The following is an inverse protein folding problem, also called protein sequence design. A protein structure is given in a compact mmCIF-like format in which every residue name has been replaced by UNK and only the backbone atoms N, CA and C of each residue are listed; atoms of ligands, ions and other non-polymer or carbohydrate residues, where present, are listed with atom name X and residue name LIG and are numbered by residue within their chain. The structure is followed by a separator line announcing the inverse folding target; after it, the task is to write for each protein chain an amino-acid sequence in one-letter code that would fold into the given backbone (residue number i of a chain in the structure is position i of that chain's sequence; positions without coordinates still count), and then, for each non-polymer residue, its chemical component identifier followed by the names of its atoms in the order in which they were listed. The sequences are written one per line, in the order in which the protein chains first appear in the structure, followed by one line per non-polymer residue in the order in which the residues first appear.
data_IF_384424138968
#
_entry.id   IF_384424138968
#
_cell.length_a   1.000
_cell.length_b   1.000
_cell.length_c   1.000
_cell.angle_alpha   90.00
_cell.angle_beta   90.00
_cell.angle_gamma   90.00
#
_symmetry.space_group_name_H-M   'P 1'
#
loop_
_entity.id
_entity.type
_entity.pdbx_description
1 polymer ?
#
# COMPACT_ATOMS: atom_id res chain seq x y z
N UNK A 1 9.28 -5.02 27.17
CA UNK A 1 8.36 -4.88 26.38
C UNK A 1 7.16 -5.26 26.13
N UNK A 2 6.22 -4.46 26.41
CA UNK A 2 4.60 -4.86 26.65
C UNK A 2 4.23 -5.41 25.09
N UNK A 3 3.79 -7.25 25.26
CA UNK A 3 2.57 -7.78 24.83
C UNK A 3 2.12 -7.17 23.37
N UNK A 4 2.84 -7.18 22.40
CA UNK A 4 2.08 -7.65 20.63
C UNK A 4 2.06 -6.48 20.56
N UNK A 5 2.93 -5.50 20.96
CA UNK A 5 2.50 -3.68 20.36
C UNK A 5 4.10 -3.60 19.28
N UNK A 6 3.50 -3.54 18.34
CA UNK A 6 4.38 -3.52 16.73
C UNK A 6 4.93 -2.03 16.77
N UNK A 7 5.98 -1.38 16.58
CA UNK A 7 6.49 -0.41 16.30
C UNK A 7 6.20 0.21 15.34
N UNK A 8 5.58 1.14 14.59
CA UNK A 8 5.39 1.58 13.32
C UNK A 8 6.26 1.69 12.41
N UNK A 9 7.08 2.49 12.86
CA UNK A 9 8.89 2.53 12.35
C UNK A 9 8.75 1.19 11.05
N UNK A 10 8.53 0.32 11.95
CA UNK A 10 8.92 -1.25 11.21
C UNK A 10 8.05 -1.46 9.94
N UNK A 11 6.63 -0.75 9.51
CA UNK A 11 6.06 -0.43 8.04
C UNK A 11 6.78 0.29 7.45
N UNK A 12 7.11 -0.72 6.36
CA UNK A 12 8.37 -0.09 5.21
C UNK A 12 7.44 -0.78 3.94
N UNK A 13 8.50 -0.04 2.98
CA UNK A 13 8.05 -0.19 1.50
C UNK A 13 9.90 -0.34 0.82
N UNK A 14 9.43 -1.22 0.22
CA UNK A 14 10.76 -1.62 -0.64
C UNK A 14 10.41 -1.77 -2.32
N UNK A 15 11.12 -1.46 -2.96
CA UNK A 15 11.17 -0.94 -3.90
C UNK A 15 11.65 -1.88 -5.00
N UNK A 16 11.20 -2.92 -6.01
CA UNK A 16 12.09 -3.72 -6.57
C UNK A 16 13.12 -3.24 -7.99
N UNK A 17 14.24 -3.22 -8.15
CA UNK A 17 14.96 -2.93 -8.95
C UNK A 17 14.54 -3.53 -10.75
N UNK A 18 13.61 -4.06 -10.46
CA UNK A 18 13.34 -4.84 -12.29
C UNK A 18 13.87 -5.68 -12.63
N UNK A 19 15.15 -6.27 -11.88
CA UNK A 19 15.95 -6.94 -12.88
C UNK A 19 15.21 -8.47 -13.03
N UNK A 20 16.42 -8.78 -13.86
CA UNK A 20 15.47 -10.53 -14.53
C UNK A 20 17.28 -11.04 -14.03
N UNK A 21 16.69 -12.43 -13.76
CA UNK A 21 15.75 -13.37 -13.21
C UNK A 21 15.69 -13.04 -11.99
N UNK A 22 16.72 -12.43 -10.82
CA UNK A 22 15.96 -11.83 -9.83
C UNK A 22 16.26 -10.29 -9.77
N UNK A 23 14.73 -10.33 -9.07
CA UNK A 23 15.16 -8.89 -8.14
C UNK A 23 14.91 -8.75 -7.08
N UNK A 24 15.75 -7.11 -6.80
CA UNK A 24 16.55 -6.79 -5.87
C UNK A 24 15.90 -5.61 -5.05
N UNK A 25 14.51 -6.33 -4.04
CA UNK A 25 14.29 -5.25 -3.56
C UNK A 25 14.77 -4.71 -2.29
N UNK A 26 14.60 -3.03 -2.49
CA UNK A 26 15.18 -2.12 -1.52
C UNK A 26 14.39 -1.00 -0.77
N UNK A 27 14.82 -0.62 0.60
CA UNK A 27 13.54 0.11 1.17
C UNK A 27 13.98 1.87 0.71
N UNK A 28 12.58 2.49 0.89
CA UNK A 28 12.62 3.78 0.47
C UNK A 28 12.82 4.08 1.54
N UNK A 29 14.11 5.05 1.54
CA UNK A 29 14.58 5.96 2.51
C UNK A 29 13.30 7.15 2.78
N UNK A 30 13.71 8.06 3.97
CA UNK A 30 13.14 9.25 3.98
C UNK A 30 11.34 9.14 4.55
N UNK A 31 10.59 7.84 3.98
CA UNK A 31 9.83 7.93 5.14
C UNK A 31 9.51 8.52 6.45
N UNK A 32 8.85 9.46 6.78
CA UNK A 32 8.20 9.55 8.13
C UNK A 32 6.82 9.26 9.04
N UNK A 33 5.87 9.33 7.91
CA UNK A 33 4.59 9.05 8.24
C UNK A 33 4.49 7.77 7.03
N UNK A 34 3.80 6.81 7.42
CA UNK A 34 3.86 5.74 6.59
C UNK A 34 1.62 5.40 7.39
N UNK A 35 0.90 4.78 6.33
CA UNK A 35 -0.08 4.48 6.31
C UNK A 35 -0.54 3.24 5.14
N UNK A 36 -0.99 2.15 5.65
CA UNK A 36 -1.41 1.42 5.54
C UNK A 36 -2.82 0.97 5.62
N UNK A 37 -4.00 1.04 4.02
CA UNK A 37 -5.00 0.96 4.50
C UNK A 37 -5.81 0.06 3.63
N UNK A 38 -6.27 -0.47 4.12
CA UNK A 38 -7.16 -1.98 3.54
C UNK A 38 -8.62 -1.57 3.14
N UNK A 39 -9.41 -1.49 2.34
CA UNK A 39 -10.48 -1.16 2.01
C UNK A 39 -11.66 -2.03 0.86
N UNK A 40 -12.63 -2.67 1.08
CA UNK A 40 -13.19 -3.67 0.33
C UNK A 40 -14.71 -2.93 -0.12
N UNK A 41 -15.02 -2.62 -1.55
CA UNK A 41 -16.46 -2.45 -1.73
C UNK A 41 -17.31 -3.52 -1.18
N UNK A 42 -18.51 -2.54 -1.01
CA UNK A 42 -19.73 -3.67 -0.33
C UNK A 42 -20.51 -3.68 -1.45
N UNK A 43 -21.01 -5.13 -1.54
CA UNK A 43 -22.04 -5.30 -2.75
C UNK A 43 -23.44 -6.12 -1.96
N UNK A 44 -24.61 -4.75 -2.10
CA UNK A 44 -25.77 -5.65 -1.36
C UNK A 44 -26.38 -6.97 -2.16
N UNK A 45 -26.66 -7.95 -1.50
CA UNK A 45 -26.92 -9.36 -1.78
C UNK A 45 -28.86 -9.42 -1.08
N UNK A 46 -29.10 -8.57 -0.63
CA UNK A 46 -30.21 -8.92 0.27
C UNK A 46 -31.38 -9.02 -0.45
N UNK A 47 -31.85 -10.44 -0.46
CA UNK A 47 -33.10 -11.35 -0.85
C UNK A 47 -34.35 -10.86 0.15
N UNK A 48 -35.60 -10.50 0.10
CA UNK A 48 -36.43 -10.26 0.76
C UNK A 48 -37.27 -11.79 0.97
N UNK A 49 -37.75 -11.96 2.28
CA UNK A 49 -38.20 -13.65 2.03
C UNK A 49 -39.33 -13.83 1.10
N UNK A 50 -39.53 -14.56 0.25
CA UNK A 50 -41.13 -15.20 -0.83
C UNK A 50 -41.60 -15.28 0.44
N UNK A 51 -41.23 -16.31 1.69
CA UNK A 51 -42.34 -16.53 2.41
C UNK A 51 -42.69 -16.32 3.41
N UNK A 52 -42.67 -14.80 3.63
CA UNK A 52 -42.89 -13.71 4.40
C UNK A 52 -42.66 -12.20 4.34
N UNK A 53 -43.01 -11.67 3.58
CA UNK A 53 -42.69 -10.39 2.68
C UNK A 53 -42.86 -9.06 3.53
N UNK A 54 -43.82 -9.34 4.73
CA UNK A 54 -43.63 -8.12 6.24
C UNK A 54 -42.60 -8.51 6.96
N UNK A 55 -41.98 -9.10 7.16
CA UNK A 55 -40.96 -9.37 7.76
C UNK A 55 -39.90 -8.45 8.03
N UNK A 56 -38.63 -7.57 8.82
CA UNK A 56 -37.63 -7.61 9.08
C UNK A 56 -36.82 -7.92 7.95
N UNK A 57 -36.44 -7.18 7.18
CA UNK A 57 -35.66 -7.84 6.06
C UNK A 57 -33.94 -7.64 6.40
N UNK A 58 -32.84 -8.52 6.52
CA UNK A 58 -31.85 -8.41 6.87
C UNK A 58 -30.71 -8.17 5.93
N UNK A 59 -30.03 -7.00 6.34
CA UNK A 59 -29.16 -6.58 4.87
C UNK A 59 -28.05 -7.63 5.25
N UNK A 60 -27.73 -8.34 3.84
CA UNK A 60 -26.79 -9.38 3.53
C UNK A 60 -25.80 -8.55 2.40
N UNK A 61 -24.56 -9.12 2.80
CA UNK A 61 -23.47 -8.04 1.76
C UNK A 61 -22.08 -8.96 1.73
N UNK A 62 -21.82 -8.63 0.38
CA UNK A 62 -20.70 -9.45 0.10
C UNK A 62 -19.49 -8.39 -0.39
N UNK A 63 -18.09 -8.93 -0.17
CA UNK A 63 -17.26 -7.84 -0.37
C UNK A 63 -16.73 -7.93 -2.28
N UNK A 64 -16.94 -6.88 -2.44
CA UNK A 64 -16.63 -6.62 -3.90
C UNK A 64 -15.02 -5.88 -3.89
N UNK A 65 -14.85 -5.18 -5.03
CA UNK A 65 -13.40 -4.65 -4.84
C UNK A 65 -12.63 -4.36 -3.88
N UNK A 66 -11.65 -5.56 -3.42
CA UNK A 66 -10.44 -4.91 -2.66
C UNK A 66 -9.62 -4.10 -2.93
N UNK A 67 -9.21 -2.89 -2.24
CA UNK A 67 -8.04 -2.17 -2.63
C UNK A 67 -7.20 -2.09 -1.43
N UNK A 68 -5.78 -2.06 -1.87
CA UNK A 68 -4.39 -2.13 -1.01
C UNK A 68 -4.38 -0.36 -1.27
N UNK A 69 -3.71 0.27 -0.62
CA UNK A 69 -3.10 1.55 -1.09
C UNK A 69 -2.01 1.83 0.50
N UNK A 70 -1.02 2.05 0.14
CA UNK A 70 -0.28 2.42 0.71
C UNK A 70 0.60 3.80 0.54
N UNK A 71 0.17 4.50 1.62
CA UNK A 71 0.51 6.11 1.51
C UNK A 71 1.72 6.70 2.06
N UNK A 72 2.59 7.39 2.03
CA UNK A 72 4.28 7.60 2.52
C UNK A 72 4.28 9.10 2.54
N UNK A 73 4.66 9.70 3.99
CA UNK A 73 5.52 10.94 3.69
C UNK A 73 6.44 11.68 4.13
N UNK A 74 7.52 11.84 3.56
CA UNK A 74 9.06 12.43 4.22
C UNK A 74 10.07 13.49 3.74
N UNK A 75 11.22 13.30 4.02
CA UNK A 75 12.21 13.61 3.50
C UNK A 75 12.55 12.91 2.35
N UNK A 76 12.45 13.84 1.05
CA UNK A 76 13.53 13.29 0.11
C UNK A 76 14.78 12.99 0.25
N UNK A 77 15.42 11.39 -0.03
CA UNK A 77 16.42 11.23 0.11
C UNK A 77 17.39 10.38 -1.02
N UNK A 78 17.74 11.46 -1.45
CA UNK A 78 18.20 10.50 -2.83
C UNK A 78 19.02 9.26 -2.77
N UNK A 79 18.56 8.65 -3.52
CA UNK A 79 19.32 7.15 -3.59
C UNK A 79 19.45 6.23 -4.89
N UNK A 80 19.79 5.56 -4.79
CA UNK A 80 19.54 4.37 -6.20
C UNK A 80 18.36 4.08 -5.74
N UNK A 81 17.62 3.64 -5.58
CA UNK A 81 16.34 3.14 -5.11
C UNK A 81 14.98 4.33 -5.11
N UNK A 82 15.58 5.83 -4.81
CA UNK A 82 14.52 6.53 -4.54
C UNK A 82 14.90 7.12 -6.47
N UNK A 83 15.91 6.83 -7.14
CA UNK A 83 15.98 7.38 -8.57
C UNK A 83 15.15 6.28 -9.65
N UNK A 84 15.29 5.02 -8.80
CA UNK A 84 14.32 4.17 -9.76
C UNK A 84 13.13 3.97 -9.66
N UNK A 85 12.40 4.39 -8.22
CA UNK A 85 11.51 4.56 -7.76
C UNK A 85 10.63 5.72 -8.75
N UNK A 86 11.47 7.17 -8.87
CA UNK A 86 11.15 7.99 -9.33
C UNK A 86 10.97 8.16 -10.97
N UNK A 87 11.94 7.40 -11.81
CA UNK A 87 11.86 6.56 -12.97
C UNK A 87 10.30 5.99 -13.36
N UNK A 88 10.01 5.08 -12.52
CA UNK A 88 8.29 4.40 -12.54
C UNK A 88 7.52 5.52 -12.48
N UNK A 89 7.76 6.78 -11.45
CA UNK A 89 6.58 7.60 -11.13
C UNK A 89 6.60 8.14 -12.45
N UNK A 90 7.94 8.98 -12.85
CA UNK A 90 7.65 9.88 -14.51
C UNK A 90 6.91 9.12 -15.58
N UNK A 91 7.69 7.33 -16.02
CA UNK A 91 6.71 6.58 -16.56
C UNK A 91 5.12 6.39 -16.36
N UNK A 92 5.01 6.44 -15.50
CA UNK A 92 3.41 6.20 -14.84
C UNK A 92 3.27 4.77 -14.78
N UNK A 93 4.42 4.07 -14.97
CA UNK A 93 4.39 2.48 -14.83
C UNK A 93 4.59 2.01 -13.58
N UNK A 94 3.33 0.32 -13.33
CA UNK A 94 3.33 0.03 -12.65
C UNK A 94 5.26 -1.14 -12.65
N UNK A 95 5.51 -1.05 -11.16
CA UNK A 95 6.53 -1.61 -10.59
C UNK A 95 6.09 -2.76 -9.40
N UNK A 96 7.13 -3.86 -9.52
CA UNK A 96 7.66 -4.74 -8.46
C UNK A 96 7.51 -4.14 -6.91
N UNK A 97 6.74 -4.22 -5.81
CA UNK A 97 7.45 -3.47 -4.68
C UNK A 97 6.66 -4.51 -3.24
N UNK A 98 7.29 -4.57 -2.26
CA UNK A 98 6.98 -5.62 -1.15
C UNK A 98 6.74 -4.58 -0.02
N UNK A 99 5.50 -4.33 0.46
CA UNK A 99 4.65 -3.74 1.76
C UNK A 99 5.26 -4.39 2.85
N UNK A 100 5.53 -4.66 3.86
CA UNK A 100 6.16 -5.09 5.34
C UNK A 100 4.85 -4.07 6.45
N UNK A 101 3.93 -5.09 6.76
CA UNK A 101 3.23 -4.36 7.99
C UNK A 101 3.71 -5.09 9.25
N UNK A 102 3.91 -4.56 10.17
CA UNK A 102 5.05 -5.52 11.34
C UNK A 102 3.86 -6.12 11.74
N UNK A 103 3.56 -7.42 12.51
CA UNK A 103 2.84 -8.43 12.88
C UNK A 103 1.50 -8.44 12.36
N UNK A 104 1.44 -8.59 10.59
CA UNK A 104 0.58 -9.10 10.64
C UNK A 104 1.43 -9.69 9.07
N UNK A 105 1.49 -8.89 8.31
CA UNK A 105 2.57 -9.83 7.19
C UNK A 105 3.66 -9.25 6.12
N UNK A 106 3.92 -9.40 5.11
CA UNK A 106 4.44 -9.04 3.77
C UNK A 106 2.98 -9.26 2.56
N UNK A 107 3.13 -7.89 2.31
CA UNK A 107 1.89 -7.98 1.00
C UNK A 107 3.37 -7.65 -0.34
N UNK A 108 3.43 -8.45 -1.40
CA UNK A 108 4.67 -8.49 -2.52
C UNK A 108 3.80 -8.46 -4.09
N UNK A 109 4.02 -7.66 -4.60
CA UNK A 109 3.55 -7.75 -6.01
C UNK A 109 3.59 -6.34 -6.67
N UNK A 110 2.98 -6.15 -7.87
CA UNK A 110 2.32 -5.12 -8.60
C UNK A 110 2.28 -3.97 -8.25
N UNK A 111 2.99 -2.48 -7.77
CA UNK A 111 2.39 -1.70 -7.23
C UNK A 111 2.38 -0.24 -8.03
N UNK A 112 1.51 0.25 -7.89
CA UNK A 112 1.54 2.17 -9.14
C UNK A 112 1.36 2.78 -8.06
N UNK A 113 2.03 4.13 -8.44
CA UNK A 113 1.85 5.85 -7.77
C UNK A 113 0.72 6.21 -8.23
N UNK A 114 -0.31 6.70 -7.59
CA UNK A 114 -1.40 7.67 -8.38
C UNK A 114 -1.25 9.37 -8.23
N UNK A 115 -0.36 9.25 -6.68
CA UNK A 115 0.03 10.52 -6.41
C UNK A 115 1.37 10.79 -5.81
N UNK A 116 1.71 11.57 -6.44
CA UNK A 116 3.42 12.07 -6.35
C UNK A 116 3.92 13.67 -5.94
N UNK A 117 3.78 13.91 -5.05
CA UNK A 117 4.09 16.05 -4.99
C UNK A 117 5.61 15.83 -4.08
N UNK A 118 6.46 16.51 -4.50
CA UNK A 118 7.39 17.05 -3.65
C UNK A 118 7.07 19.23 -3.25
N UNK A 119 7.46 18.96 -1.85
CA UNK A 119 7.50 20.05 -1.69
C UNK A 119 8.60 21.21 -0.33
N UNK A 120 8.92 22.18 -0.86
CA UNK A 120 10.40 22.39 -0.24
C UNK A 120 10.29 23.99 0.24
N UNK A 121 10.65 24.46 0.90
CA UNK A 121 10.81 26.12 0.97
C UNK A 121 12.33 26.17 1.25
N UNK A 122 12.69 27.45 0.92
CA UNK A 122 13.86 27.69 0.81
C UNK A 122 15.00 27.18 1.98
N UNK A 123 14.68 27.01 3.08
CA UNK A 123 15.40 26.60 4.31
C UNK A 123 15.50 25.38 4.74
N UNK A 124 14.07 24.70 4.74
CA UNK A 124 14.31 23.38 4.98
C UNK A 124 14.25 21.96 3.86
N UNK A 125 14.26 20.89 4.71
CA UNK A 125 14.68 19.57 3.61
C UNK A 125 13.89 19.82 2.76
N UNK A 126 13.85 19.20 1.40
CA UNK A 126 12.74 19.08 0.49
C UNK A 126 11.98 17.81 0.79
N UNK A 127 10.68 17.78 0.92
CA UNK A 127 9.63 16.71 1.38
C UNK A 127 8.88 16.12 0.14
N UNK A 128 8.41 14.85 -0.07
CA UNK A 128 8.03 14.20 -0.49
C UNK A 128 6.60 13.57 -0.42
N UNK A 129 5.48 13.50 -0.54
CA UNK A 129 4.23 12.34 -0.16
C UNK A 129 4.06 11.96 -1.70
N UNK A 130 3.54 10.46 -1.45
CA UNK A 130 3.34 9.66 -1.97
C UNK A 130 2.46 8.29 -2.26
N UNK A 131 1.06 8.26 -3.15
CA UNK A 131 0.66 7.33 -2.28
C UNK A 131 0.55 5.95 -3.76
N UNK A 132 0.53 5.08 -2.53
CA UNK A 132 0.61 3.80 -3.84
C UNK A 132 -0.53 2.54 -3.58
N UNK A 133 -0.65 2.51 -4.67
CA UNK A 133 -2.17 1.57 -5.06
C UNK A 133 -1.32 0.32 -5.87
N UNK A 134 -2.12 -0.83 -5.07
CA UNK A 134 -2.20 -2.70 -5.57
C UNK A 134 -2.23 -2.16 -7.29
N UNK A 135 -1.32 -2.53 -8.69
CA UNK A 135 -1.31 -2.63 -9.78
C UNK A 135 -2.15 -4.00 -10.14
N UNK A 136 -2.00 -4.70 -9.75
CA UNK A 136 -1.96 -6.38 -9.79
C UNK A 136 -2.28 -7.26 -8.32
N UNK A 137 -2.78 -8.16 -8.81
CA UNK A 137 -2.75 -9.50 -7.52
C UNK A 137 -1.92 -9.55 -6.97
N UNK A 138 -2.22 -9.00 -5.00
CA UNK A 138 -0.61 -8.94 -4.34
C UNK A 138 -0.47 -10.81 -3.90
N UNK A 139 0.59 -10.99 -3.59
CA UNK A 139 1.12 -12.18 -2.70
C UNK A 139 1.10 -11.67 -1.13
N UNK A 140 0.54 -12.66 -0.23
CA UNK A 140 0.79 -12.01 0.89
C UNK A 140 1.12 -13.22 1.31
N UNK A 141 2.82 -12.88 2.98
CA UNK A 141 3.08 -14.00 3.38
C UNK A 141 2.78 -13.73 4.56
N UNK A 142 2.68 -14.60 5.58
CA UNK A 142 2.02 -14.25 7.27
C UNK A 142 3.87 -13.97 7.70
N UNK A 143 4.40 -12.70 8.57
CA UNK A 143 5.59 -13.09 9.56
C UNK A 143 5.21 -13.74 10.48
N UNK A 144 6.26 -14.93 10.85
CA UNK A 144 5.77 -15.65 11.97
C UNK A 144 5.99 -15.59 13.16
#
# INVERSE_FOLDING_TARGET
MADGQQLGRLLLIQIGDGGSPTETFTNLCGLKTRSFNMSASEIDTTIPSCTNPGGPVQKTSRPGISNRTFSGSGNFVSSAASDIFMNHVRAAEAFNAKVIVPGDGTYTGSWMVTDFSFSGDVEPNMEFSATFVAADVLSFTLDP
#
